data_IF_806349429191
#
_entry.id   IF_806349429191
#
_cell.length_a   1.000
_cell.length_b   1.000
_cell.length_c   1.000
_cell.angle_alpha   90.00
_cell.angle_beta   90.00
_cell.angle_gamma   90.00
#
_symmetry.space_group_name_H-M   'P 1'
#
loop_
_entity.id
_entity.type
_entity.pdbx_description
1 polymer ?
#
# COMPACT_ATOMS: atom_id res chain seq x y z
N UNK A 1 4.19 -14.97 16.79
CA UNK A 1 5.86 -14.45 17.13
C UNK A 1 5.96 -16.15 15.93
N UNK A 2 7.82 -15.64 15.32
CA UNK A 2 8.25 -16.88 14.90
C UNK A 2 8.93 -17.55 15.45
N UNK A 3 9.39 -18.91 15.33
CA UNK A 3 10.27 -19.56 16.35
C UNK A 3 11.41 -20.50 15.63
N UNK A 4 12.07 -20.76 15.61
CA UNK A 4 13.23 -21.38 15.27
C UNK A 4 14.57 -20.36 15.54
N UNK A 5 15.76 -21.29 14.66
CA UNK A 5 16.03 -22.07 13.66
C UNK A 5 15.72 -23.14 13.62
N UNK A 6 14.74 -23.92 12.91
CA UNK A 6 14.90 -25.57 12.67
C UNK A 6 15.16 -26.05 11.46
N UNK A 7 15.85 -27.54 11.12
CA UNK A 7 16.15 -27.79 9.88
C UNK A 7 14.76 -29.13 9.48
N UNK A 8 14.98 -28.41 8.21
CA UNK A 8 13.78 -29.28 7.60
C UNK A 8 14.00 -30.16 7.26
N UNK A 9 13.52 -31.81 7.73
CA UNK A 9 13.86 -33.53 7.61
C UNK A 9 13.50 -33.99 6.49
N UNK A 10 12.10 -33.41 5.93
CA UNK A 10 12.04 -33.72 4.42
C UNK A 10 11.10 -33.23 3.38
N UNK A 11 11.57 -33.19 2.70
CA UNK A 11 10.22 -32.57 1.63
C UNK A 11 8.60 -33.26 0.88
N UNK A 12 7.92 -32.78 1.16
CA UNK A 12 6.45 -34.15 1.17
C UNK A 12 5.81 -33.64 -0.22
N UNK A 13 6.03 -32.15 -0.81
CA UNK A 13 5.74 -31.23 -1.79
C UNK A 13 6.30 -29.86 -2.33
N UNK A 14 6.02 -29.59 -3.77
CA UNK A 14 6.75 -28.23 -3.40
C UNK A 14 6.72 -26.94 -2.77
N UNK A 15 5.23 -27.45 -1.93
CA UNK A 15 4.78 -26.23 -0.90
C UNK A 15 4.70 -26.83 0.57
N UNK A 16 4.99 -28.19 0.83
CA UNK A 16 4.92 -28.85 1.96
C UNK A 16 6.53 -29.64 2.70
N UNK A 17 6.99 -28.96 3.89
CA UNK A 17 8.27 -29.38 4.66
C UNK A 17 7.32 -30.34 5.80
N UNK A 18 8.10 -31.15 6.09
CA UNK A 18 8.11 -31.56 7.38
C UNK A 18 9.60 -31.43 8.23
N UNK A 19 9.25 -30.51 9.52
CA UNK A 19 9.93 -29.73 10.62
C UNK A 19 9.87 -30.69 11.74
N UNK A 20 11.04 -30.81 12.35
CA UNK A 20 10.89 -31.93 13.53
C UNK A 20 10.92 -30.15 14.38
N UNK A 21 9.36 -30.06 15.14
CA UNK A 21 9.91 -29.46 16.24
C UNK A 21 9.41 -29.52 17.96
N UNK A 22 10.52 -29.39 18.59
CA UNK A 22 10.13 -29.75 20.13
C UNK A 22 10.48 -31.73 20.06
N UNK A 23 11.20 -31.84 19.17
CA UNK A 23 11.94 -33.75 18.69
C UNK A 23 10.14 -34.37 18.24
N UNK A 24 9.71 -33.78 17.53
CA UNK A 24 8.48 -34.35 16.98
C UNK A 24 8.37 -33.52 15.77
N UNK A 25 8.03 -34.58 14.86
CA UNK A 25 7.45 -34.31 13.49
C UNK A 25 6.65 -33.55 13.06
N UNK A 26 6.55 -32.40 12.43
CA UNK A 26 5.41 -31.73 12.18
C UNK A 26 5.39 -31.12 10.41
N UNK A 27 4.66 -30.65 9.47
CA UNK A 27 4.36 -30.50 8.56
C UNK A 27 4.05 -29.16 8.70
N UNK A 28 4.56 -28.47 7.83
CA UNK A 28 4.13 -26.94 7.10
C UNK A 28 3.97 -26.48 6.19
N UNK A 29 3.35 -25.89 5.59
CA UNK A 29 2.99 -24.77 4.20
C UNK A 29 4.24 -24.26 3.84
N UNK A 30 5.28 -23.69 2.92
CA UNK A 30 5.62 -22.95 2.73
C UNK A 30 5.68 -21.43 3.24
N UNK A 31 4.50 -21.40 2.76
CA UNK A 31 3.94 -19.48 3.78
C UNK A 31 4.94 -19.80 5.21
N UNK A 32 4.34 -20.94 6.14
CA UNK A 32 4.86 -20.46 7.48
C UNK A 32 6.53 -20.87 7.86
N UNK A 33 7.14 -20.81 7.10
CA UNK A 33 8.75 -20.86 7.34
C UNK A 33 8.94 -19.95 6.20
N UNK A 34 10.49 -19.39 7.07
CA UNK A 34 11.30 -17.95 6.44
C UNK A 34 12.53 -19.11 6.45
N UNK A 35 13.39 -18.94 5.04
CA UNK A 35 14.79 -19.13 5.47
C UNK A 35 15.48 -18.34 6.05
N UNK A 36 16.55 -18.82 7.13
CA UNK A 36 17.20 -19.30 8.01
C UNK A 36 18.60 -18.28 7.63
N UNK A 37 18.84 -17.26 7.55
CA UNK A 37 20.08 -16.69 7.08
C UNK A 37 20.98 -16.08 7.83
N UNK A 38 22.09 -17.06 7.94
CA UNK A 38 23.62 -16.41 8.99
C UNK A 38 23.60 -15.23 8.12
N UNK A 39 23.90 -14.48 9.03
CA UNK A 39 24.72 -12.49 8.68
C UNK A 39 26.28 -13.14 8.53
N UNK A 40 26.42 -12.95 8.01
CA UNK A 40 27.98 -13.14 7.53
C UNK A 40 28.88 -11.83 8.08
N UNK A 41 29.19 -12.07 9.24
CA UNK A 41 29.99 -10.92 9.82
C UNK A 41 31.25 -10.15 9.72
N UNK A 42 31.35 -10.64 8.04
CA UNK A 42 32.41 -10.15 7.31
C UNK A 42 32.38 -9.30 5.78
N UNK A 43 31.15 -8.74 5.86
CA UNK A 43 31.07 -7.87 4.89
C UNK A 43 31.83 -6.86 6.11
N UNK A 44 32.46 -5.53 4.97
CA UNK A 44 32.93 -4.07 5.36
C UNK A 44 31.41 -3.25 5.30
N UNK A 45 31.46 -2.24 6.02
CA UNK A 45 29.75 -1.22 5.69
C UNK A 45 29.96 -1.32 4.40
N UNK A 46 28.87 -1.52 3.37
CA UNK A 46 28.62 -0.84 2.13
C UNK A 46 29.02 0.56 2.43
N UNK A 47 29.55 1.07 1.22
CA UNK A 47 29.95 2.55 1.41
C UNK A 47 28.20 2.79 1.20
N UNK A 48 27.56 3.68 1.88
CA UNK A 48 26.15 4.29 1.77
C UNK A 48 26.22 5.50 0.65
N UNK A 49 26.36 4.69 -0.59
CA UNK A 49 25.85 5.85 -1.46
C UNK A 49 24.48 6.06 -2.19
N UNK A 50 23.64 7.19 -1.76
CA UNK A 50 22.97 7.82 -2.64
C UNK A 50 21.44 7.39 -1.74
N UNK A 51 20.79 7.94 -1.01
CA UNK A 51 19.01 7.90 -0.41
C UNK A 51 18.61 6.64 -0.35
N UNK A 52 19.05 6.11 0.59
CA UNK A 52 18.06 5.25 1.70
C UNK A 52 18.24 6.15 3.47
N UNK A 53 16.96 6.46 3.71
CA UNK A 53 16.93 7.15 5.13
C UNK A 53 16.33 5.82 5.51
N UNK A 54 17.67 5.39 6.76
CA UNK A 54 17.17 4.89 7.88
C UNK A 54 16.42 5.16 8.85
N UNK A 55 15.11 5.10 8.87
CA UNK A 55 14.31 5.34 9.99
C UNK A 55 14.32 4.64 11.19
N UNK A 56 14.83 4.40 12.06
CA UNK A 56 15.03 4.07 13.44
C UNK A 56 13.91 4.14 14.18
N UNK A 57 12.45 3.41 14.08
CA UNK A 57 11.70 3.10 14.99
C UNK A 57 11.95 2.15 15.94
N UNK A 58 11.63 3.02 17.13
CA UNK A 58 11.51 2.88 18.82
C UNK A 58 9.89 1.47 18.85
N UNK A 59 9.75 0.85 18.44
CA UNK A 59 8.37 -0.16 18.89
C UNK A 59 8.10 0.49 19.99
N UNK A 60 7.10 0.90 20.33
CA UNK A 60 6.43 1.00 21.94
C UNK A 60 5.53 -0.75 21.21
N UNK A 61 6.06 -1.63 22.07
CA UNK A 61 5.13 -2.68 22.03
C UNK A 61 3.82 -3.06 22.18
N UNK A 62 2.35 -2.18 22.29
CA UNK A 62 1.24 -2.15 21.68
C UNK A 62 0.29 -2.22 20.47
N UNK A 63 0.40 -2.92 19.70
CA UNK A 63 -0.57 -2.62 18.39
C UNK A 63 0.21 -3.79 17.52
N UNK A 64 -0.89 -4.66 16.88
CA UNK A 64 0.00 -5.86 15.72
C UNK A 64 -0.09 -4.89 14.39
N UNK A 65 1.12 -5.27 13.87
CA UNK A 65 1.53 -4.55 12.60
C UNK A 65 1.19 -5.66 11.45
N UNK A 66 0.32 -5.24 10.85
CA UNK A 66 -0.23 -5.90 9.24
C UNK A 66 0.95 -4.94 8.52
N UNK A 67 1.88 -5.45 8.27
CA UNK A 67 2.54 -4.99 7.00
C UNK A 67 1.37 -5.24 5.60
N UNK A 68 1.27 -4.24 5.67
CA UNK A 68 1.11 -3.63 4.35
C UNK A 68 1.57 -2.74 3.03
N UNK A 69 2.23 -3.08 2.27
CA UNK A 69 2.63 -2.09 1.33
C UNK A 69 1.67 -1.40 1.16
N UNK A 70 1.93 -0.50 2.00
CA UNK A 70 0.72 0.70 1.22
C UNK A 70 1.05 1.61 0.46
N UNK A 71 0.77 1.13 -0.94
CA UNK A 71 0.71 2.58 -1.88
C UNK A 71 -0.15 3.57 -1.55
N UNK A 72 0.22 4.63 -1.54
CA UNK A 72 -0.45 5.74 -0.63
C UNK A 72 -1.76 5.94 -1.53
N UNK A 73 -3.03 5.23 -0.93
CA UNK A 73 -4.41 5.77 -1.08
C UNK A 73 -4.69 7.46 -1.10
N UNK A 74 -5.06 7.73 -2.47
CA UNK A 74 -5.60 9.01 -2.04
C UNK A 74 -6.13 9.19 -0.81
N UNK A 75 -6.53 9.79 -0.08
CA UNK A 75 -7.83 10.04 0.74
C UNK A 75 -8.16 10.87 0.34
N UNK A 76 -9.82 10.11 0.36
CA UNK A 76 -11.12 11.42 -0.62
C UNK A 76 -11.35 11.80 0.82
N UNK A 77 -10.98 11.30 1.96
CA UNK A 77 -11.68 11.63 3.28
C UNK A 77 -11.43 13.18 3.78
N UNK A 78 -10.30 13.57 3.59
CA UNK A 78 -9.72 14.88 4.49
C UNK A 78 -10.15 15.87 3.07
N UNK A 79 -10.40 16.77 3.48
CA UNK A 79 -9.99 17.63 2.60
C UNK A 79 -8.70 18.86 3.48
N UNK A 80 -7.75 18.31 3.60
CA UNK A 80 -6.50 18.52 4.02
C UNK A 80 -6.16 20.38 2.71
N UNK A 81 -5.89 21.18 3.36
CA UNK A 81 -5.74 22.74 2.47
C UNK A 81 -4.37 23.12 2.89
N UNK A 82 -3.54 23.95 2.08
CA UNK A 82 -2.55 24.41 2.33
C UNK A 82 -2.73 25.03 3.71
N UNK A 83 -3.72 25.37 4.55
CA UNK A 83 -4.03 25.82 5.76
C UNK A 83 -3.34 25.05 6.66
N UNK A 84 -3.56 23.67 6.72
CA UNK A 84 -3.37 22.39 7.87
C UNK A 84 -2.07 22.36 7.79
N UNK A 85 -1.16 23.19 6.51
CA UNK A 85 0.26 22.36 7.16
C UNK A 85 0.52 23.20 7.71
N UNK A 86 1.23 22.68 9.32
CA UNK A 86 1.94 22.71 10.42
C UNK A 86 3.60 23.57 10.08
N UNK A 87 3.48 24.92 10.30
CA UNK A 87 4.71 25.70 9.75
C UNK A 87 5.47 25.35 11.57
N UNK A 88 7.14 24.81 11.04
CA UNK A 88 7.54 25.37 12.48
C UNK A 88 7.66 26.56 12.87
N UNK A 89 7.98 26.55 14.26
CA UNK A 89 7.57 27.59 15.16
C UNK A 89 9.09 28.54 14.80
N UNK A 90 10.00 28.07 15.04
CA UNK A 90 11.82 28.72 14.89
C UNK A 90 11.39 29.47 14.04
N UNK A 91 10.50 29.59 12.68
CA UNK A 91 10.82 30.19 11.77
C UNK A 91 11.00 32.17 11.86
N UNK A 92 12.15 32.91 11.72
CA UNK A 92 11.65 34.10 11.12
C UNK A 92 10.61 34.38 10.67
N UNK A 93 9.61 35.66 11.69
CA UNK A 93 9.11 36.17 11.00
C UNK A 93 8.40 36.98 9.77
N UNK A 94 9.80 37.38 9.17
CA UNK A 94 9.77 37.65 7.54
C UNK A 94 9.58 36.70 6.69
N UNK A 95 10.00 35.81 6.94
CA UNK A 95 10.09 34.25 5.69
C UNK A 95 8.83 33.68 6.62
N UNK A 96 8.12 33.60 7.15
CA UNK A 96 6.70 32.92 7.65
C UNK A 96 5.55 33.56 6.23
N UNK A 97 5.68 35.24 6.57
CA UNK A 97 4.93 35.55 5.72
C UNK A 97 5.10 35.40 4.38
N UNK A 98 6.21 35.22 3.64
CA UNK A 98 6.66 35.09 2.57
C UNK A 98 6.03 33.56 2.00
N UNK A 99 6.63 32.43 2.90
CA UNK A 99 5.99 31.16 2.85
C UNK A 99 4.26 30.88 3.13
N UNK A 100 3.31 31.97 4.02
CA UNK A 100 1.87 32.02 3.76
C UNK A 100 1.62 32.31 2.40
N UNK A 101 2.25 33.41 1.66
CA UNK A 101 2.32 33.78 0.49
C UNK A 101 2.23 33.07 -0.52
N UNK A 102 3.40 31.80 -0.84
CA UNK A 102 3.57 30.72 -1.35
C UNK A 102 2.60 29.69 -1.14
N UNK A 103 1.88 28.94 -0.51
CA UNK A 103 1.47 28.25 0.25
C UNK A 103 0.07 28.75 -0.36
N UNK A 104 -0.44 30.34 -0.38
CA UNK A 104 -1.58 30.93 -0.52
C UNK A 104 -1.64 31.34 -2.68
N UNK A 105 -0.67 31.04 -3.13
CA UNK A 105 -0.42 31.35 -4.48
C UNK A 105 -0.85 29.61 -4.91
N UNK A 106 0.18 29.05 -4.59
CA UNK A 106 0.10 27.31 -4.64
C UNK A 106 -0.88 26.54 -4.13
N UNK A 107 -2.25 27.31 -3.48
CA UNK A 107 -3.20 26.40 -2.94
C UNK A 107 -3.69 25.01 -3.82
N UNK A 108 -3.62 25.21 -5.15
CA UNK A 108 -4.34 23.97 -5.90
C UNK A 108 -3.04 22.75 -5.68
N UNK A 109 -1.88 22.95 -5.79
CA UNK A 109 -0.99 21.59 -5.40
C UNK A 109 -1.29 20.74 -3.95
N UNK A 110 -1.50 21.53 -3.27
CA UNK A 110 -2.01 21.00 -1.57
C UNK A 110 -3.25 20.06 -1.17
N UNK A 111 -4.10 19.95 -2.43
CA UNK A 111 -5.44 19.27 -2.46
C UNK A 111 -5.66 17.71 -2.14
N UNK A 112 -5.94 17.01 -1.24
CA UNK A 112 -5.92 15.71 -0.99
C UNK A 112 -6.72 15.23 -2.34
N UNK A 113 -7.72 15.91 -2.50
CA UNK A 113 -8.58 15.68 -4.20
C UNK A 113 -7.96 15.30 -5.58
N UNK A 114 -7.40 14.44 -5.89
CA UNK A 114 -6.93 14.25 -7.40
C UNK A 114 -7.19 15.35 -8.66
N UNK A 115 -6.33 15.65 -9.24
CA UNK A 115 -6.98 17.13 -10.30
C UNK A 115 -7.38 15.89 -11.65
N UNK A 116 -7.77 16.41 -12.50
CA UNK A 116 -7.59 15.71 -13.88
C UNK A 116 -7.29 16.69 -15.05
N UNK A 117 -6.55 15.96 -15.84
CA UNK A 117 -5.93 16.35 -17.00
C UNK A 117 -6.56 16.02 -18.40
N UNK A 118 -6.67 17.20 -19.68
CA UNK A 118 -6.78 16.90 -20.95
C UNK A 118 -6.01 16.13 -21.83
N UNK A 119 -4.84 16.60 -21.31
CA UNK A 119 -3.77 16.77 -22.15
C UNK A 119 -3.49 15.69 -22.85
N UNK A 120 -3.63 14.40 -22.38
CA UNK A 120 -2.75 13.00 -22.21
C UNK A 120 -4.26 11.93 -21.91
N UNK A 121 -4.83 11.38 -23.16
CA UNK A 121 -5.07 9.82 -22.43
C UNK A 121 -4.90 8.46 -22.71
N UNK A 122 -4.71 7.74 -21.96
CA UNK A 122 -4.17 6.51 -21.95
C UNK A 122 -5.45 5.60 -23.03
N UNK A 123 -4.56 4.78 -23.77
CA UNK A 123 -5.38 3.86 -24.93
C UNK A 123 -4.72 2.07 -24.60
N UNK A 124 -5.79 1.86 -23.87
CA UNK A 124 -5.16 0.21 -23.50
C UNK A 124 -5.74 -0.44 -25.11
N UNK A 125 -4.78 -1.07 -25.30
CA UNK A 125 -4.65 -2.02 -26.59
C UNK A 125 -5.32 -3.74 -25.92
N UNK A 126 -6.49 -3.91 -26.33
CA UNK A 126 -6.85 -5.29 -25.97
C UNK A 126 -5.97 -6.26 -27.02
N UNK A 127 -6.43 -7.46 -26.72
CA UNK A 127 -5.68 -8.48 -27.19
C UNK A 127 -7.06 -9.67 -28.25
N UNK A 128 -8.32 -9.24 -27.57
CA UNK A 128 -9.24 -9.78 -28.05
C UNK A 128 -10.44 -8.73 -28.48
N UNK A 129 -11.08 -8.90 -29.28
CA UNK A 129 -12.35 -7.51 -29.69
C UNK A 129 -13.78 -8.12 -29.00
N UNK A 130 -13.56 -9.57 -28.55
CA UNK A 130 -14.71 -10.17 -28.08
C UNK A 130 -14.52 -9.41 -26.37
N UNK A 131 -15.71 -8.79 -26.04
CA UNK A 131 -16.33 -8.65 -24.75
C UNK A 131 -16.49 -9.82 -23.59
N UNK A 132 -15.21 -9.82 -22.86
CA UNK A 132 -15.39 -10.70 -21.46
C UNK A 132 -16.39 -9.74 -20.15
N UNK A 133 -17.71 -10.99 -20.58
CA UNK A 133 -18.58 -10.90 -18.92
C UNK A 133 -18.34 -11.93 -18.25
N UNK A 134 -17.97 -11.40 -16.76
CA UNK A 134 -17.90 -12.66 -15.63
C UNK A 134 -19.48 -12.24 -14.78
N UNK A 135 -19.85 -13.12 -13.74
CA UNK A 135 -20.96 -12.40 -12.93
C UNK A 135 -19.98 -12.39 -11.58
N UNK A 136 -19.98 -10.55 -10.99
CA UNK A 136 -19.58 -9.99 -10.03
C UNK A 136 -19.87 -11.08 -8.70
N UNK A 137 -18.90 -10.80 -7.65
CA UNK A 137 -18.85 -11.94 -6.92
C UNK A 137 -19.73 -11.38 -5.66
N UNK A 138 -20.42 -11.93 -4.85
CA UNK A 138 -20.97 -11.66 -3.72
C UNK A 138 -20.09 -10.23 -3.16
N UNK A 139 -20.49 -9.32 -1.97
CA UNK A 139 -20.06 -8.42 -1.49
C UNK A 139 -20.49 -8.68 0.22
N UNK A 140 -19.72 -9.51 0.78
CA UNK A 140 -20.49 -10.04 2.57
C UNK A 140 -20.85 -8.45 3.37
N UNK A 141 -21.91 -9.13 3.71
CA UNK A 141 -22.76 -7.80 4.53
C UNK A 141 -21.95 -7.10 5.26
N UNK A 142 -21.33 -7.42 6.12
CA UNK A 142 -20.53 -6.39 6.68
C UNK A 142 -19.55 -5.38 6.13
N UNK A 143 -19.13 -5.38 4.78
CA UNK A 143 -18.68 -4.69 3.77
C UNK A 143 -19.29 -3.84 3.00
N UNK A 144 -20.39 -4.19 3.24
CA UNK A 144 -21.99 -3.49 2.19
C UNK A 144 -21.96 -2.07 2.00
N UNK A 145 -21.73 -1.85 3.48
CA UNK A 145 -21.72 -0.10 4.04
C UNK A 145 -20.53 0.48 3.66
N UNK A 146 -19.77 -0.02 3.48
CA UNK A 146 -18.30 0.72 3.51
C UNK A 146 -18.07 0.64 2.03
N UNK A 147 -18.30 -0.08 1.30
CA UNK A 147 -18.18 -0.13 -0.23
C UNK A 147 -19.01 0.48 -0.83
N UNK A 148 -20.63 0.62 -0.41
CA UNK A 148 -21.20 2.08 -0.99
C UNK A 148 -20.69 3.22 -0.71
N UNK A 149 -20.35 3.81 0.64
CA UNK A 149 -19.68 5.04 0.82
C UNK A 149 -18.78 5.48 -0.09
N UNK A 150 -18.07 4.14 0.18
CA UNK A 150 -16.67 4.22 -0.99
C UNK A 150 -16.75 4.88 -2.42
N UNK A 151 -17.92 4.05 -2.97
CA UNK A 151 -18.64 4.45 -4.30
C UNK A 151 -19.22 5.55 -4.24
N UNK A 152 -19.53 6.08 -3.98
CA UNK A 152 -19.95 7.23 -3.84
C UNK A 152 -19.20 8.42 -3.33
N UNK A 153 -18.79 8.33 -2.72
CA UNK A 153 -17.07 9.51 -2.67
C UNK A 153 -16.43 9.38 -3.79
N UNK A 154 -15.94 8.67 -4.33
CA UNK A 154 -15.42 8.08 -5.60
C UNK A 154 -16.05 9.23 -7.18
N UNK A 155 -17.62 8.68 -6.95
CA UNK A 155 -18.61 9.06 -7.78
C UNK A 155 -18.78 10.22 -7.70
N UNK A 156 -18.53 11.54 -6.53
CA UNK A 156 -18.63 12.75 -6.03
C UNK A 156 -17.36 13.52 -6.79
N UNK A 157 -16.18 12.51 -6.26
CA UNK A 157 -14.87 13.20 -6.41
C UNK A 157 -14.75 13.28 -8.21
N UNK A 158 -15.31 12.44 -9.16
CA UNK A 158 -15.20 12.33 -10.68
C UNK A 158 -14.26 11.24 -11.22
N UNK A 159 -14.29 10.62 -10.16
CA UNK A 159 -13.27 9.49 -10.21
C UNK A 159 -13.99 8.39 -11.21
N UNK A 160 -14.98 7.55 -10.46
CA UNK A 160 -15.65 6.83 -11.56
C UNK A 160 -16.57 7.76 -12.04
N UNK A 161 -17.99 7.05 -13.19
CA UNK A 161 -18.94 7.42 -13.23
C UNK A 161 -19.74 5.83 -13.70
N UNK A 162 -21.01 6.04 -13.55
CA UNK A 162 -22.12 4.74 -14.25
C UNK A 162 -21.73 4.59 -15.81
N UNK A 163 -21.94 3.31 -16.16
CA UNK A 163 -21.43 3.00 -17.77
C UNK A 163 -22.68 1.80 -17.82
N UNK A 164 -23.05 1.63 -18.77
CA UNK A 164 -23.62 0.65 -19.28
C UNK A 164 -23.28 -0.44 -20.30
N UNK A 165 -21.30 -0.53 -20.59
CA UNK A 165 -21.07 -1.15 -21.56
C UNK A 165 -20.65 -2.61 -20.75
N UNK A 166 -20.56 -3.66 -21.60
CA UNK A 166 -20.68 -4.77 -21.75
C UNK A 166 -19.72 -5.69 -21.04
N UNK A 167 -18.36 -5.17 -20.43
CA UNK A 167 -17.42 -5.62 -19.87
C UNK A 167 -17.54 -5.91 -18.40
N UNK A 168 -16.81 -6.97 -18.07
CA UNK A 168 -16.87 -7.55 -16.58
C UNK A 168 -15.53 -8.31 -16.24
N UNK A 169 -14.70 -7.60 -15.73
CA UNK A 169 -13.33 -8.08 -15.40
C UNK A 169 -12.83 -9.68 -15.46
N UNK A 170 -12.02 -10.08 -16.02
CA UNK A 170 -11.19 -11.43 -15.90
C UNK A 170 -10.18 -11.21 -14.71
N UNK A 171 -10.47 -12.84 -14.40
CA UNK A 171 -9.80 -13.49 -12.73
C UNK A 171 -8.33 -13.67 -13.62
N UNK A 172 -6.89 -13.09 -13.07
CA UNK A 172 -5.58 -13.98 -13.11
C UNK A 172 -5.46 -15.10 -11.98
#
# INVERSE_FOLDING_TARGET
>A
SWQGPYKVTKKISDVDYEILVKGKPKIFHINMLKPFKIRDELQPPRHINEHVASLALTINEQQEDTITDQIPTPSTTVESSWKDIKVNSEIPHEDRALLMKILQQFQDIFSDTPGSTSVIKHHIRLTTEIPVKTKPYPIPLHYQKQVEAEISELEKCGIIRRSSFPTIHHRW
#
